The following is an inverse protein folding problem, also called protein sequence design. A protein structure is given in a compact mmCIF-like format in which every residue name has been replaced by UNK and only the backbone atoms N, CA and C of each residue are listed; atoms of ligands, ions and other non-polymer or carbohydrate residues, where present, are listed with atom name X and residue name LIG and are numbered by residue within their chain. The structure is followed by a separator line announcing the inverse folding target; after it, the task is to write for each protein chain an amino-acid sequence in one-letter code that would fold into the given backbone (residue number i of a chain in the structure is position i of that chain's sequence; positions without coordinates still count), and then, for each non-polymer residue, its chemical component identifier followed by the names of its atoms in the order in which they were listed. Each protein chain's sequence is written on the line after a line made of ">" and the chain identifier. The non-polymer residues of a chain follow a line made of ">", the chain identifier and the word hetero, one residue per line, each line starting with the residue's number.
data_IF_902773263070
#
_entry.id   IF_902773263070
#
_cell.length_a   1.000
_cell.length_b   1.000
_cell.length_c   1.000
_cell.angle_alpha   90.00
_cell.angle_beta   90.00
_cell.angle_gamma   90.00
#
_symmetry.space_group_name_H-M   'P 1'
#
loop_
_entity.id
_entity.type
_entity.pdbx_description
1 polymer ?
#
# COMPACT_ATOMS: atom_id res chain seq x y z
N UNK A 1 15.24 -6.60 15.18
CA UNK A 1 14.94 -6.23 14.02
C UNK A 1 13.39 -6.73 14.61
N UNK A 2 13.01 -5.73 15.06
CA UNK A 2 11.04 -5.51 15.60
C UNK A 2 10.24 -5.54 14.02
N UNK A 3 9.32 -6.47 14.08
CA UNK A 3 8.46 -6.62 13.22
C UNK A 3 7.18 -5.43 12.87
N UNK A 4 7.20 -5.05 11.84
CA UNK A 4 6.16 -4.20 11.70
C UNK A 4 5.01 -4.91 11.63
N UNK A 5 3.71 -4.65 12.35
CA UNK A 5 2.61 -4.54 12.29
C UNK A 5 1.65 -3.57 11.29
N UNK A 6 1.77 -3.75 10.12
CA UNK A 6 0.91 -2.76 9.16
C UNK A 6 -0.70 -2.72 9.16
N UNK A 7 -1.53 -1.83 9.40
CA UNK A 7 -3.05 -1.70 8.94
C UNK A 7 -3.37 -2.18 7.77
N UNK A 8 -2.60 -2.26 6.67
CA UNK A 8 -3.26 -2.83 5.74
C UNK A 8 -2.49 -4.58 5.19
N UNK A 9 -2.10 -5.30 6.37
CA UNK A 9 -1.46 -6.20 6.26
C UNK A 9 -1.70 -6.98 7.64
N UNK A 10 -2.30 -8.84 7.55
CA UNK A 10 -2.02 -9.26 9.00
C UNK A 10 -1.06 -9.72 9.06
N UNK A 11 -0.17 -10.29 8.53
CA UNK A 11 1.51 -10.82 8.71
C UNK A 11 2.66 -9.16 9.33
N UNK A 12 3.08 -10.06 10.20
CA UNK A 12 4.62 -9.31 10.41
C UNK A 12 5.70 -8.78 9.06
N UNK A 13 5.87 -7.86 8.93
CA UNK A 13 6.84 -7.00 8.10
C UNK A 13 8.15 -6.85 8.95
N UNK A 14 8.70 -7.47 7.85
CA UNK A 14 10.43 -7.50 7.95
C UNK A 14 11.35 -6.41 7.40
N UNK A 15 11.58 -5.35 8.10
CA UNK A 15 12.54 -4.82 7.42
C UNK A 15 13.82 -5.09 6.84
N UNK A 16 13.88 -4.65 5.40
CA UNK A 16 15.27 -4.30 4.83
C UNK A 16 15.94 -3.52 4.40
N UNK A 17 17.21 -3.17 4.81
CA UNK A 17 17.59 -1.86 5.12
C UNK A 17 18.42 -1.67 3.44
N UNK A 18 19.00 -2.95 3.05
CA UNK A 18 19.72 -3.10 1.74
C UNK A 18 18.63 -4.13 1.04
N UNK A 19 18.33 -3.86 -0.69
CA UNK A 19 18.45 -5.60 -1.10
C UNK A 19 19.25 -6.43 -1.32
N UNK A 20 19.04 -7.38 -0.79
CA UNK A 20 20.11 -8.43 -0.70
C UNK A 20 19.81 -9.04 -2.14
N UNK A 21 20.92 -7.90 -3.12
CA UNK A 21 20.76 -8.56 -4.45
C UNK A 21 20.97 -9.90 -5.13
N UNK A 22 20.13 -10.77 -4.07
CA UNK A 22 19.94 -12.02 -4.58
C UNK A 22 18.69 -12.62 -5.14
N UNK A 23 17.62 -11.81 -5.45
CA UNK A 23 16.73 -12.34 -6.25
C UNK A 23 16.77 -11.59 -7.49
N UNK A 24 16.44 -12.18 -8.67
CA UNK A 24 16.32 -11.03 -10.08
C UNK A 24 14.87 -10.55 -10.25
N UNK A 25 14.31 -10.71 -9.27
CA UNK A 25 12.88 -10.50 -9.11
C UNK A 25 12.43 -8.61 -8.85
N UNK A 26 12.10 -8.38 -9.50
CA UNK A 26 11.92 -6.44 -9.26
C UNK A 26 10.52 -6.68 -8.66
N UNK A 27 10.47 -6.65 -7.43
CA UNK A 27 9.48 -5.92 -6.09
C UNK A 27 8.91 -4.97 -6.33
N UNK A 28 7.76 -5.14 -6.46
CA UNK A 28 6.70 -3.65 -6.43
C UNK A 28 6.02 -3.60 -5.03
N UNK A 29 6.05 -2.18 -4.70
CA UNK A 29 5.61 -1.81 -3.60
C UNK A 29 3.92 -1.62 -3.49
N UNK A 30 3.12 -2.87 -2.84
CA UNK A 30 2.33 -2.98 -2.30
C UNK A 30 0.65 -1.54 -2.09
N UNK A 31 1.63 -0.38 -1.56
CA UNK A 31 1.20 0.77 -1.10
C UNK A 31 1.11 1.49 -2.39
N UNK A 32 2.63 1.79 -3.09
CA UNK A 32 2.11 3.31 -4.25
C UNK A 32 2.09 2.34 -5.61
N UNK A 33 2.46 1.03 -5.73
CA UNK A 33 2.57 0.14 -6.94
C UNK A 33 4.16 0.23 -7.87
N UNK A 34 4.60 1.21 -6.97
CA UNK A 34 6.00 1.58 -7.84
C UNK A 34 7.61 0.61 -7.50
N UNK A 35 8.51 0.48 -8.62
CA UNK A 35 9.15 -0.47 -7.77
C UNK A 35 10.10 0.02 -7.08
N UNK A 36 10.16 -1.00 -5.82
CA UNK A 36 10.89 -0.87 -4.52
C UNK A 36 12.14 -1.07 -5.13
N UNK A 37 13.24 0.27 -4.34
CA UNK A 37 14.78 0.46 -5.26
C UNK A 37 15.09 1.01 -3.75
N UNK A 38 14.51 0.70 -2.34
CA UNK A 38 15.76 1.20 -1.40
C UNK A 38 15.01 -0.10 -0.18
N UNK A 39 15.14 0.95 1.01
CA UNK A 39 14.74 0.72 2.23
C UNK A 39 13.25 0.05 2.04
N UNK A 40 13.24 -0.96 2.60
CA UNK A 40 11.48 -1.76 2.45
C UNK A 40 11.22 -2.82 3.42
N UNK A 41 10.15 -2.96 3.73
CA UNK A 41 9.15 -3.88 4.48
C UNK A 41 8.39 -5.29 3.67
N UNK A 42 9.50 -6.21 3.95
CA UNK A 42 8.89 -7.39 3.07
C UNK A 42 7.76 -8.70 4.17
N UNK A 43 6.66 -9.31 3.99
CA UNK A 43 6.32 -10.27 4.32
C UNK A 43 6.77 -11.43 3.82
N UNK A 44 7.46 -12.67 4.56
CA UNK A 44 8.13 -13.36 4.21
C UNK A 44 7.06 -14.85 3.75
N UNK A 45 5.80 -14.64 4.47
CA UNK A 45 4.66 -15.49 4.07
C UNK A 45 3.59 -15.48 2.62
N UNK A 46 3.92 -14.36 2.46
CA UNK A 46 2.64 -13.94 1.50
C UNK A 46 3.37 -12.86 -0.28
N UNK A 47 4.74 -12.17 -0.24
CA UNK A 47 5.20 -11.90 -1.17
C UNK A 47 4.79 -10.50 -0.81
N UNK A 48 4.27 -10.47 0.26
CA UNK A 48 4.21 -8.48 0.30
C UNK A 48 5.20 -7.45 0.24
N UNK A 49 5.37 -6.43 -0.11
CA UNK A 49 6.22 -5.30 -0.42
C UNK A 49 6.32 -3.82 -0.10
N UNK A 50 6.56 -3.19 0.71
CA UNK A 50 6.43 -1.97 0.96
C UNK A 50 7.48 -0.95 1.15
N UNK A 51 7.56 -0.16 0.30
CA UNK A 51 8.52 1.05 0.92
C UNK A 51 8.64 1.61 2.10
N UNK A 52 9.47 1.85 2.64
CA UNK A 52 9.70 2.41 3.88
C UNK A 52 8.69 3.34 3.63
N UNK A 53 8.35 4.45 2.70
CA UNK A 53 7.59 5.72 3.13
C UNK A 53 6.21 5.32 2.79
N UNK A 54 6.10 4.36 2.49
CA UNK A 54 4.41 3.51 2.54
C UNK A 54 4.38 2.85 4.15
N UNK A 55 4.96 2.21 4.55
CA UNK A 55 5.07 1.78 5.68
C UNK A 55 4.62 2.74 6.80
N UNK A 56 5.73 3.42 6.81
CA UNK A 56 5.47 5.25 7.90
C UNK A 56 4.09 6.04 7.27
N UNK A 57 3.65 6.01 6.73
CA UNK A 57 2.83 7.04 5.60
C UNK A 57 1.09 6.75 6.61
N UNK A 58 0.34 7.75 7.34
CA UNK A 58 -0.31 7.86 7.93
C UNK A 58 -1.08 7.43 6.84
N UNK A 59 -2.44 5.94 8.46
CA UNK A 59 -3.98 5.65 7.57
C UNK A 59 -4.53 6.66 7.90
N UNK A 60 -4.47 7.67 8.54
CA UNK A 60 -5.54 9.10 8.42
C UNK A 60 -4.72 10.19 7.74
N UNK A 61 -5.59 11.04 6.78
CA UNK A 61 -5.02 12.05 5.95
C UNK A 61 -6.15 13.02 6.79
N UNK A 62 -5.15 14.07 7.52
CA UNK A 62 -6.43 15.33 7.63
C UNK A 62 -5.95 16.72 6.62
N UNK A 63 -6.61 16.55 5.61
CA UNK A 63 -6.70 17.41 4.79
C UNK A 63 -7.26 19.00 5.15
N UNK A 64 -6.09 20.03 5.19
CA UNK A 64 -6.76 21.48 5.57
C UNK A 64 -7.90 21.93 5.03
N UNK A 65 -8.03 21.58 3.88
CA UNK A 65 -9.53 22.08 3.09
C UNK A 65 -10.78 20.90 3.36
N UNK A 66 -10.66 19.79 4.17
CA UNK A 66 -11.25 19.00 4.95
C UNK A 66 -11.15 18.54 6.12
N UNK A 67 -11.13 19.65 6.84
CA UNK A 67 -10.88 19.39 8.62
C UNK A 67 -12.07 18.30 9.18
N UNK A 68 -13.10 18.43 8.40
CA UNK A 68 -14.55 17.50 8.92
C UNK A 68 -14.19 16.36 8.36
N UNK A 69 -13.83 15.32 7.24
CA UNK A 69 -13.81 14.59 6.34
C UNK A 69 -12.22 14.08 6.76
N UNK A 70 -12.14 13.12 7.52
CA UNK A 70 -10.56 12.22 7.75
C UNK A 70 -10.73 11.32 6.57
N UNK A 71 -10.03 11.44 5.34
CA UNK A 71 -9.37 9.93 4.67
C UNK A 71 -8.68 9.01 5.39
N UNK A 72 -9.17 7.86 5.57
CA UNK A 72 -9.42 6.71 5.98
C UNK A 72 -8.50 5.82 4.71
N UNK A 73 -7.07 5.53 5.01
CA UNK A 73 -6.92 4.76 3.93
C UNK A 73 -7.37 3.07 4.42
N UNK A 74 -7.93 2.32 3.75
CA UNK A 74 -8.54 0.53 4.23
C UNK A 74 -7.57 -0.09 3.60
N UNK A 75 -7.21 -1.32 4.42
CA UNK A 75 -6.76 -2.45 3.75
C UNK A 75 -7.05 -2.73 2.82
N UNK A 76 -8.76 -3.29 2.68
CA UNK A 76 -9.50 -3.91 1.61
C UNK A 76 -10.61 -2.75 1.58
N UNK A 77 -11.15 -2.66 0.33
CA UNK A 77 -12.56 -2.44 -0.01
C UNK A 77 -13.36 -2.57 0.68
N UNK A 78 -14.34 -1.74 1.52
CA UNK A 78 -15.40 -2.00 2.39
C UNK A 78 -16.74 -2.27 1.61
N UNK A 79 -16.81 -2.37 0.17
CA UNK A 79 -17.54 -2.97 -0.69
C UNK A 79 -17.53 -4.45 -0.87
N UNK A 80 -18.23 -5.20 -1.34
CA UNK A 80 -18.05 -6.52 -1.35
C UNK A 80 -17.52 -6.74 -3.08
N UNK A 81 -16.71 -7.75 -3.38
CA UNK A 81 -15.98 -8.40 -3.91
C UNK A 81 -16.50 -8.17 -5.54
N UNK A 82 -17.94 -8.37 -5.48
CA UNK A 82 -19.10 -8.52 -6.37
C UNK A 82 -18.96 -6.96 -6.95
N UNK A 83 -18.99 -6.02 -6.45
CA UNK A 83 -19.39 -4.50 -6.53
C UNK A 83 -17.94 -4.23 -7.73
N UNK A 84 -18.28 -3.66 -9.03
CA UNK A 84 -17.43 -3.03 -9.73
C UNK A 84 -17.47 -1.09 -9.18
N UNK A 85 -16.94 -0.89 -8.49
CA UNK A 85 -16.98 0.35 -8.19
C UNK A 85 -16.25 1.54 -9.48
N UNK A 86 -16.70 2.27 -9.91
CA UNK A 86 -17.00 3.23 -10.77
C UNK A 86 -16.46 4.25 -9.84
N UNK A 87 -15.35 5.04 -11.00
CA UNK A 87 -15.03 6.44 -10.06
C UNK A 87 -15.33 7.08 -10.37
N UNK A 88 -16.04 8.75 -9.72
CA UNK A 88 -16.93 9.29 -9.73
C UNK A 88 -16.54 10.11 -10.63
N UNK A 89 -14.51 10.33 -10.31
CA UNK A 89 -14.14 11.52 -11.09
C UNK A 89 -13.64 10.88 -12.63
N UNK A 90 -13.49 10.28 -13.01
CA UNK A 90 -12.89 9.56 -14.54
C UNK A 90 -13.58 8.56 -14.89
N UNK A 91 -14.69 7.97 -14.16
CA UNK A 91 -15.71 6.86 -15.08
C UNK A 91 -14.94 5.69 -14.97
N UNK A 92 -14.07 5.21 -14.53
CA UNK A 92 -13.18 4.02 -15.19
C UNK A 92 -13.40 3.06 -13.52
N UNK A 93 -13.53 1.94 -13.95
CA UNK A 93 -13.45 1.03 -12.98
C UNK A 93 -12.47 0.59 -11.85
N UNK A 94 -12.77 0.98 -10.47
CA UNK A 94 -11.45 1.26 -9.69
C UNK A 94 -10.95 -0.39 -9.19
N UNK A 95 -10.55 -0.81 -10.37
CA UNK A 95 -9.75 -2.34 -9.90
C UNK A 95 -8.26 -2.37 -9.00
N UNK A 96 -7.95 -2.75 -8.53
CA UNK A 96 -6.88 -2.81 -7.12
C UNK A 96 -5.29 -1.80 -8.06
N UNK A 97 -5.69 -2.57 -9.15
CA UNK A 97 -4.35 -2.08 -9.95
C UNK A 97 -4.29 -1.45 -10.87
N UNK A 98 -5.08 -0.40 -10.73
CA UNK A 98 -5.75 0.61 -11.75
C UNK A 98 -5.68 2.15 -10.72
N UNK A 99 -4.45 1.96 -9.99
CA UNK A 99 -4.08 3.72 -9.14
C UNK A 99 -3.40 4.35 -9.87
N UNK A 100 -4.04 5.33 -10.96
CA UNK A 100 -3.37 6.39 -11.66
C UNK A 100 -3.82 7.46 -10.67
N UNK A 101 -1.96 7.90 -10.96
CA UNK A 101 -2.14 9.18 -9.79
C UNK A 101 -2.64 10.42 -10.02
N UNK A 102 -3.35 11.08 -9.83
CA UNK A 102 -3.64 12.67 -9.69
C UNK A 102 -3.01 13.73 -9.10
#
# INVERSE_FOLDING_TARGET
>A
MEPLQHFSHEHPLIFSEEQSHESEEQAYCSGCGELVSGPSFSCVECGFYLDKKCAEAPSQLNHPFHRNHSLNLLASSPYDASLSIICDFCGEICDRNNRRES
#
